data_IF_236472509682
#
_entry.id   IF_236472509682
#
_cell.length_a   1.000
_cell.length_b   1.000
_cell.length_c   1.000
_cell.angle_alpha   90.00
_cell.angle_beta   90.00
_cell.angle_gamma   90.00
#
_symmetry.space_group_name_H-M   'P 1'
#
loop_
_entity.id
_entity.type
_entity.pdbx_description
1 polymer ?
#
# COMPACT_ATOMS: atom_id res chain seq x y z
N UNK A 1 1.23 13.81 -5.45
CA UNK A 1 1.35 12.24 -5.97
C UNK A 1 2.49 11.42 -5.74
N UNK A 2 3.57 12.49 -6.50
CA UNK A 2 4.91 11.62 -6.26
C UNK A 2 5.28 11.30 -4.87
N UNK A 3 5.09 12.02 -4.43
CA UNK A 3 5.63 11.86 -2.45
C UNK A 3 4.46 10.86 -1.98
N UNK A 4 3.43 10.62 -1.62
CA UNK A 4 2.82 9.46 -1.26
C UNK A 4 2.67 7.99 -1.42
N UNK A 5 3.60 8.26 -2.97
CA UNK A 5 3.96 7.11 -3.36
C UNK A 5 5.16 6.65 -2.89
N UNK A 6 5.66 7.62 -3.37
CA UNK A 6 7.22 7.13 -2.20
C UNK A 6 7.38 7.07 -0.78
N UNK A 7 6.84 7.47 -0.19
CA UNK A 7 6.33 7.29 1.63
C UNK A 7 5.84 6.13 1.43
N UNK A 8 4.52 5.60 0.73
CA UNK A 8 3.77 4.30 0.81
C UNK A 8 4.90 2.75 0.19
N UNK A 9 6.00 2.99 -0.71
CA UNK A 9 6.99 2.29 -0.95
C UNK A 9 8.06 2.34 -0.65
N UNK A 10 8.26 3.17 0.32
CA UNK A 10 9.96 3.42 0.98
C UNK A 10 9.76 3.47 2.24
N UNK A 11 9.45 2.62 3.58
CA UNK A 11 9.04 2.53 4.71
C UNK A 11 10.36 3.44 5.56
N UNK A 12 11.36 3.61 5.06
CA UNK A 12 13.04 4.18 5.79
C UNK A 12 13.22 5.15 5.36
N UNK A 13 12.53 6.22 4.78
CA UNK A 13 12.85 7.46 4.74
C UNK A 13 12.65 8.36 5.57
N UNK A 14 14.05 8.94 6.53
CA UNK A 14 14.49 9.61 7.84
C UNK A 14 14.39 11.18 7.54
N UNK A 15 14.77 11.59 6.49
CA UNK A 15 14.76 13.53 6.20
C UNK A 15 15.15 13.67 5.32
N UNK A 16 14.36 15.26 5.43
CA UNK A 16 13.73 15.81 3.88
C UNK A 16 14.58 17.18 3.81
N UNK A 17 15.12 18.02 3.19
CA UNK A 17 15.71 18.69 2.73
C UNK A 17 14.60 19.87 1.50
N UNK A 18 14.50 20.58 2.26
CA UNK A 18 14.02 21.35 1.29
C UNK A 18 14.99 22.53 0.84
N UNK A 19 14.67 22.59 -0.33
CA UNK A 19 15.90 23.06 -1.22
C UNK A 19 15.09 24.70 -1.24
N UNK A 20 15.09 25.91 -1.36
CA UNK A 20 14.99 27.13 -1.25
C UNK A 20 15.76 28.00 -1.93
N UNK A 21 15.10 28.67 -3.25
CA UNK A 21 15.39 29.76 -4.01
C UNK A 21 14.10 30.77 -4.24
N UNK A 22 14.27 31.88 -3.45
CA UNK A 22 13.40 32.86 -3.46
C UNK A 22 11.74 32.14 -3.14
N UNK A 23 11.02 32.31 -3.91
CA UNK A 23 9.62 31.33 -3.71
C UNK A 23 9.36 30.16 -4.66
N UNK A 24 10.63 29.35 -5.08
CA UNK A 24 10.45 28.19 -5.56
C UNK A 24 11.48 27.33 -4.50
N UNK A 25 10.51 26.44 -4.17
CA UNK A 25 11.26 25.08 -3.48
C UNK A 25 10.97 23.75 -4.33
N UNK A 26 12.29 22.83 -3.74
CA UNK A 26 12.06 21.32 -4.16
C UNK A 26 12.24 20.54 -3.01
N UNK A 27 11.86 19.29 -2.97
CA UNK A 27 12.93 18.75 -1.79
C UNK A 27 13.66 17.77 -2.03
N UNK A 28 14.31 16.99 -1.39
CA UNK A 28 15.52 15.53 -1.52
C UNK A 28 15.42 15.06 0.20
N UNK A 29 14.87 13.71 -0.54
CA UNK A 29 14.83 13.14 0.55
C UNK A 29 15.59 12.07 0.53
N UNK A 30 16.23 11.86 1.99
CA UNK A 30 17.35 10.50 2.35
C UNK A 30 16.40 9.44 3.10
N UNK A 31 16.91 8.07 2.83
CA UNK A 31 16.34 6.96 3.53
C UNK A 31 17.80 6.52 4.28
N UNK A 32 17.83 5.84 5.20
CA UNK A 32 18.30 5.10 6.22
C UNK A 32 19.88 4.48 5.45
N UNK A 33 19.73 4.05 4.09
CA UNK A 33 20.30 3.37 3.47
C UNK A 33 21.45 4.72 2.43
N UNK A 34 21.00 5.96 2.70
CA UNK A 34 21.98 6.91 2.45
C UNK A 34 21.06 7.21 1.01
N UNK A 35 20.28 6.75 0.06
CA UNK A 35 19.70 6.17 -1.11
C UNK A 35 18.86 7.86 -1.31
N UNK A 36 19.45 8.65 -2.36
CA UNK A 36 18.75 10.28 -2.26
C UNK A 36 17.48 9.87 -3.59
N UNK A 37 15.89 10.94 -3.14
CA UNK A 37 15.06 10.78 -3.69
C UNK A 37 15.13 12.55 -3.70
N UNK A 38 15.00 12.67 -5.35
CA UNK A 38 14.77 13.88 -5.67
C UNK A 38 13.09 14.28 -6.20
N UNK A 39 12.69 15.24 -6.01
CA UNK A 39 11.39 16.52 -5.54
C UNK A 39 11.38 17.22 -6.21
N UNK A 40 11.72 17.25 -7.59
CA UNK A 40 11.68 18.47 -8.42
C UNK A 40 10.78 19.60 -8.16
N UNK A 41 10.99 21.17 -8.50
CA UNK A 41 10.59 22.42 -8.26
C UNK A 41 8.77 22.15 -9.13
N UNK A 42 7.80 22.07 -7.95
CA UNK A 42 6.54 22.20 -8.50
C UNK A 42 6.44 23.17 -7.52
N UNK A 43 6.59 23.32 -6.23
CA UNK A 43 6.11 23.83 -4.66
C UNK A 43 6.36 25.64 -5.10
N UNK A 44 5.62 26.18 -4.60
CA UNK A 44 6.27 27.86 -4.46
C UNK A 44 5.47 28.53 -3.14
N UNK A 45 6.01 29.72 -2.82
CA UNK A 45 6.05 30.40 -0.96
C UNK A 45 4.88 31.84 -1.86
N UNK A 46 4.51 32.10 -1.21
CA UNK A 46 4.00 33.69 -1.23
C UNK A 46 2.61 33.46 -1.77
N UNK A 47 2.03 33.87 -2.96
CA UNK A 47 0.65 34.16 -3.46
C UNK A 47 -0.36 32.98 -3.27
N UNK A 48 -1.49 33.05 -2.64
CA UNK A 48 -2.32 31.92 -2.82
C UNK A 48 -2.32 31.12 -4.14
N UNK A 49 -2.22 30.03 -3.90
CA UNK A 49 -2.16 28.96 -5.25
C UNK A 49 -2.29 27.45 -5.00
N UNK A 50 -2.37 26.64 -6.24
CA UNK A 50 -1.76 25.37 -6.06
C UNK A 50 0.08 25.30 -5.58
N UNK A 51 0.90 25.94 -5.85
CA UNK A 51 1.99 25.86 -5.28
C UNK A 51 2.42 26.24 -4.06
N UNK A 52 1.76 26.93 -3.10
CA UNK A 52 1.75 26.95 -1.66
C UNK A 52 1.18 25.65 -1.00
N UNK A 53 -0.07 25.33 -1.82
CA UNK A 53 -0.94 24.70 -0.86
C UNK A 53 -0.07 23.38 -0.75
N UNK A 54 0.34 22.85 -2.66
CA UNK A 54 1.30 21.53 -2.30
C UNK A 54 2.40 21.59 -1.97
N UNK A 55 2.75 23.03 -1.26
CA UNK A 55 4.13 23.00 -0.29
C UNK A 55 3.69 22.74 0.94
N UNK A 56 2.67 23.09 1.12
CA UNK A 56 1.92 22.76 2.56
C UNK A 56 1.75 21.51 2.74
N UNK A 57 1.10 20.95 1.58
CA UNK A 57 0.63 19.52 2.28
C UNK A 57 1.99 18.58 2.03
N UNK A 58 2.65 18.64 1.46
CA UNK A 58 4.12 18.16 1.33
C UNK A 58 4.41 17.88 2.93
N UNK A 59 4.73 19.15 3.56
CA UNK A 59 5.84 19.38 4.53
C UNK A 59 4.55 18.71 6.03
N UNK A 60 3.88 18.41 5.74
CA UNK A 60 2.71 18.28 6.52
C UNK A 60 2.38 16.47 6.80
N UNK A 61 2.64 15.95 5.06
CA UNK A 61 2.49 14.74 4.75
C UNK A 61 4.40 14.28 5.59
N UNK A 62 5.21 15.22 5.60
CA UNK A 62 6.36 15.14 5.98
C UNK A 62 6.60 14.77 7.52
N UNK A 63 6.30 15.43 8.31
CA UNK A 63 5.56 15.39 9.57
C UNK A 63 5.08 14.20 9.97
N UNK A 64 3.92 13.33 9.27
CA UNK A 64 2.92 12.79 9.78
C UNK A 64 3.45 11.79 9.83
N UNK A 65 4.61 11.68 8.74
CA UNK A 65 5.18 10.30 8.66
C UNK A 65 6.48 10.40 9.80
N UNK A 66 6.93 11.43 9.66
CA UNK A 66 7.73 12.01 11.78
C UNK A 66 9.32 11.69 10.39
N UNK A 67 8.89 12.57 9.40
CA UNK A 67 10.45 12.78 8.38
C UNK A 67 10.99 13.70 8.93
N UNK A 68 12.10 13.45 9.44
CA UNK A 68 12.98 15.36 10.15
C UNK A 68 12.68 16.48 8.93
N UNK A 69 12.52 17.17 8.52
CA UNK A 69 12.32 18.43 7.72
C UNK A 69 13.09 19.43 7.96
N UNK A 70 13.53 19.77 7.09
CA UNK A 70 15.00 21.05 7.40
C UNK A 70 14.97 22.18 5.81
N UNK A 71 15.33 23.10 6.03
CA UNK A 71 15.17 24.12 5.13
C UNK A 71 16.76 24.86 4.67
N UNK A 72 17.45 24.69 3.52
CA UNK A 72 18.52 25.39 3.44
C UNK A 72 17.92 26.73 2.04
N UNK A 73 18.68 27.62 1.53
CA UNK A 73 18.93 27.95 0.53
C UNK A 73 20.02 27.30 -0.51
N UNK A 74 19.18 27.64 -1.67
CA UNK A 74 20.38 27.06 -2.63
C UNK A 74 20.33 28.39 -3.97
N UNK A 75 21.30 28.19 -5.23
CA UNK A 75 21.31 29.20 -6.08
C UNK A 75 19.92 28.51 -6.90
N UNK A 76 19.39 29.59 -7.82
CA UNK A 76 18.34 29.21 -9.39
C UNK A 76 19.42 27.98 -9.78
N UNK A 77 20.83 28.09 -10.08
CA UNK A 77 21.32 26.91 -10.60
C UNK A 77 21.15 25.19 -10.57
N UNK A 78 21.19 25.37 -8.83
CA UNK A 78 20.82 24.16 -8.32
C UNK A 78 19.66 23.40 -8.28
N UNK A 79 18.13 24.57 -8.12
CA UNK A 79 16.65 24.33 -8.71
C UNK A 79 16.86 23.63 -10.19
N UNK A 80 17.64 24.37 -10.95
CA UNK A 80 17.58 23.64 -12.45
C UNK A 80 18.07 22.48 -12.19
N UNK A 81 18.90 22.45 -11.81
CA UNK A 81 19.58 21.14 -12.25
C UNK A 81 18.31 19.46 -11.36
N UNK A 82 18.24 20.06 -9.98
CA UNK A 82 17.32 19.14 -9.49
C UNK A 82 15.64 18.75 -10.61
N UNK A 83 15.58 20.41 -11.10
CA UNK A 83 14.62 20.02 -12.09
C UNK A 83 14.37 19.36 -12.80
N UNK A 84 16.08 18.91 -13.82
CA UNK A 84 16.62 18.58 -14.93
C UNK A 84 17.09 16.57 -14.51
N UNK A 85 17.44 16.35 -13.26
CA UNK A 85 17.71 15.23 -12.50
C UNK A 85 19.18 14.97 -12.82
N UNK A 86 19.48 16.50 -12.99
CA UNK A 86 20.97 16.15 -13.40
C UNK A 86 21.96 16.51 -12.09
N UNK A 87 21.32 16.09 -10.77
CA UNK A 87 22.23 16.40 -9.17
C UNK A 87 22.80 14.90 -9.30
N UNK A 88 24.18 14.88 -8.72
CA UNK A 88 24.82 13.50 -8.42
C UNK A 88 24.92 13.46 -6.99
N UNK A 89 24.83 12.56 -6.21
CA UNK A 89 25.30 12.30 -5.22
C UNK A 89 26.40 13.12 -4.12
N UNK A 90 27.20 13.23 -4.92
CA UNK A 90 28.21 14.33 -4.24
C UNK A 90 27.53 15.53 -4.12
N UNK A 91 27.21 15.85 -5.10
CA UNK A 91 26.69 16.95 -4.43
C UNK A 91 25.18 17.31 -3.63
N UNK A 92 24.41 16.34 -3.67
CA UNK A 92 23.21 16.24 -2.74
C UNK A 92 24.30 16.38 -1.47
N UNK A 93 25.25 14.93 -1.45
CA UNK A 93 25.84 15.07 0.45
C UNK A 93 26.54 16.31 0.51
N UNK A 94 26.57 17.21 -0.49
CA UNK A 94 26.95 18.83 0.14
C UNK A 94 26.34 19.59 -0.11
N UNK A 95 25.10 19.51 -0.10
CA UNK A 95 23.52 20.11 0.36
C UNK A 95 23.13 19.89 1.93
N UNK A 96 23.20 18.69 1.95
CA UNK A 96 22.76 18.02 3.69
C UNK A 96 23.92 18.31 4.58
N UNK A 97 25.21 19.11 4.00
CA UNK A 97 26.43 19.93 4.71
C UNK A 97 26.11 21.06 5.41
N UNK A 98 25.09 22.05 4.23
CA UNK A 98 24.85 23.10 4.26
C UNK A 98 24.52 23.89 5.93
N UNK A 99 24.54 24.83 5.59
CA UNK A 99 23.87 25.79 6.82
C UNK A 99 22.03 25.55 6.61
N UNK A 100 21.38 25.66 7.73
CA UNK A 100 20.62 25.06 7.82
C UNK A 100 19.79 26.70 7.74
N UNK A 101 18.59 27.04 7.53
CA UNK A 101 17.49 28.54 7.55
C UNK A 101 17.23 28.12 9.12
N UNK A 102 18.00 29.23 10.04
CA UNK A 102 17.06 29.51 11.83
C UNK A 102 16.42 30.70 11.60
N UNK A 103 15.43 30.61 12.67
CA UNK A 103 14.76 29.82 12.85
C UNK A 103 14.09 28.98 12.06
N UNK A 104 13.46 27.85 12.18
CA UNK A 104 12.88 27.01 11.40
C UNK A 104 11.51 27.38 10.63
N UNK A 105 11.02 27.93 9.42
CA UNK A 105 10.25 28.64 8.99
C UNK A 105 9.18 27.76 8.08
N UNK A 106 8.88 26.20 8.45
CA UNK A 106 8.11 25.34 7.59
C UNK A 106 6.67 25.78 7.94
N UNK A 107 6.56 25.92 9.51
CA UNK A 107 5.56 26.01 9.99
C UNK A 107 4.47 27.65 9.57
N UNK A 108 5.21 28.25 8.98
CA UNK A 108 4.54 29.87 8.28
C UNK A 108 4.30 29.19 6.69
N UNK A 109 4.71 28.27 6.47
CA UNK A 109 4.32 27.38 5.03
C UNK A 109 2.85 26.66 5.23
N UNK A 110 2.48 26.46 6.72
CA UNK A 110 1.44 25.27 6.60
C UNK A 110 0.15 26.10 6.88
N UNK A 111 0.76 27.59 7.98
CA UNK A 111 -0.22 27.77 9.00
C UNK A 111 -1.11 28.33 8.06
N UNK A 112 -1.34 28.61 6.60
CA UNK A 112 -2.34 29.58 5.87
C UNK A 112 -2.91 28.35 5.51
N UNK A 113 -3.30 27.27 5.14
CA UNK A 113 -3.65 26.49 4.61
C UNK A 113 -4.22 25.07 5.88
N UNK A 114 -3.97 25.61 6.50
CA UNK A 114 -4.35 24.65 7.91
C UNK A 114 -5.66 23.79 7.88
N UNK A 115 -6.53 24.85 7.76
CA UNK A 115 -7.89 23.82 7.18
C UNK A 115 -7.80 22.55 6.08
N UNK A 116 -7.40 23.57 4.95
CA UNK A 116 -7.12 22.45 4.14
C UNK A 116 -6.51 21.34 3.86
N UNK A 117 -4.89 21.69 4.98
CA UNK A 117 -3.98 20.80 5.04
C UNK A 117 -4.60 19.61 6.09
N UNK A 118 -5.41 19.77 7.11
CA UNK A 118 -6.37 19.13 8.10
C UNK A 118 -7.17 18.17 7.22
N UNK A 119 -8.11 18.76 5.94
CA UNK A 119 -8.92 17.76 5.22
C UNK A 119 -7.73 16.79 4.52
N UNK A 120 -6.11 17.36 4.69
CA UNK A 120 -5.16 16.36 4.01
C UNK A 120 -4.92 15.15 5.08
N UNK A 121 -5.74 15.15 6.09
CA UNK A 121 -5.39 14.25 6.92
C UNK A 121 -6.63 12.97 6.58
N UNK A 122 -7.27 13.42 5.91
CA UNK A 122 -8.41 12.16 5.07
C UNK A 122 -7.68 11.99 3.96
N UNK A 123 -6.35 12.14 3.95
CA UNK A 123 -5.37 11.96 2.66
C UNK A 123 -5.44 10.43 2.15
N UNK A 124 -6.14 9.33 2.63
CA UNK A 124 -5.91 8.00 1.95
C UNK A 124 -6.44 7.80 0.29
N UNK A 125 -6.81 8.96 -0.50
CA UNK A 125 -7.07 9.09 -1.55
C UNK A 125 -5.26 9.64 -2.08
N UNK A 126 -4.66 9.92 -1.72
CA UNK A 126 -3.27 10.22 -2.28
C UNK A 126 -2.10 9.03 -2.12
N UNK A 127 -2.65 7.98 -1.57
CA UNK A 127 -1.51 6.53 -1.27
C UNK A 127 -2.02 5.76 -2.59
N UNK A 128 -1.63 5.86 -3.68
CA UNK A 128 -1.64 4.53 -4.32
C UNK A 128 -2.61 3.33 -3.62
N UNK A 129 -3.65 2.67 -4.59
CA UNK A 129 -3.97 1.02 -3.95
C UNK A 129 -3.25 0.15 -5.21
N UNK A 130 -2.04 -0.30 -4.46
CA UNK A 130 -1.38 -1.43 -4.62
C UNK A 130 -1.56 -2.66 -4.04
N UNK A 131 -1.41 -3.70 -5.07
CA UNK A 131 -1.16 -5.21 -4.63
C UNK A 131 0.74 -5.22 -4.28
N UNK A 132 0.98 -5.84 -2.96
CA UNK A 132 1.63 -6.03 -2.13
C UNK A 132 2.40 -7.60 -2.82
N UNK A 133 2.76 -7.80 -4.31
CA UNK A 133 3.37 -8.82 -5.13
C UNK A 133 4.03 -9.65 -4.09
N UNK A 134 5.04 -9.25 -3.15
CA UNK A 134 5.69 -9.95 -2.51
C UNK A 134 5.63 -11.07 -1.18
N UNK A 135 4.17 -10.76 -0.82
CA UNK A 135 3.32 -11.44 -0.26
C UNK A 135 1.85 -12.37 -0.71
N UNK A 136 1.95 -12.28 -2.09
CA UNK A 136 1.05 -13.14 -2.77
C UNK A 136 1.96 -14.42 -2.92
N UNK A 137 0.33 -15.26 -2.94
CA UNK A 137 0.57 -17.24 -3.46
C UNK A 137 0.82 -16.95 -4.89
N UNK A 138 2.02 -17.72 -5.57
CA UNK A 138 2.14 -17.92 -7.10
C UNK A 138 1.29 -18.11 -7.75
N UNK A 139 0.29 -19.20 -7.00
CA UNK A 139 -0.82 -19.58 -7.95
C UNK A 139 -1.98 -18.65 -8.12
N UNK A 140 -1.89 -17.04 -7.49
CA UNK A 140 -2.50 -16.32 -8.21
C UNK A 140 -2.22 -15.17 -8.73
N UNK A 141 -0.78 -14.98 -9.16
CA UNK A 141 0.16 -13.94 -8.90
C UNK A 141 -0.52 -13.42 -10.93
N UNK A 142 -0.64 -14.42 -11.59
CA UNK A 142 -1.48 -14.10 -12.83
C UNK A 142 -2.72 -13.48 -12.71
N UNK A 143 -3.11 -13.46 -11.68
CA UNK A 143 -4.92 -13.27 -11.11
C UNK A 143 -4.11 -11.83 -10.68
N UNK A 144 -3.35 -11.74 -10.14
CA UNK A 144 -3.21 -9.95 -9.33
C UNK A 144 -2.87 -9.12 -10.45
N UNK A 145 -1.97 -9.65 -11.20
CA UNK A 145 -1.50 -9.08 -12.60
C UNK A 145 -2.85 -8.56 -13.60
N UNK A 146 -4.20 -9.35 -13.58
CA UNK A 146 -5.36 -9.11 -14.56
C UNK A 146 -5.95 -7.91 -13.50
N UNK A 147 -6.02 -8.15 -12.16
CA UNK A 147 -6.87 -7.44 -11.00
C UNK A 147 -6.52 -6.12 -11.21
N UNK A 148 -5.14 -5.62 -11.59
CA UNK A 148 -5.43 -3.98 -11.96
C UNK A 148 -5.76 -3.44 -13.45
N UNK A 149 -6.58 -4.31 -14.30
CA UNK A 149 -7.57 -4.25 -15.31
C UNK A 149 -8.31 -4.77 -15.33
N UNK A 150 -9.01 -6.06 -14.55
CA UNK A 150 -10.51 -6.27 -14.29
C UNK A 150 -10.24 -7.13 -13.39
N UNK A 151 -10.51 -6.09 -11.87
CA UNK A 151 -10.66 -6.90 -10.75
C UNK A 151 -11.53 -7.82 -10.51
N UNK A 152 -13.47 -7.78 -10.69
CA UNK A 152 -14.38 -8.81 -10.86
C UNK A 152 -13.68 -10.07 -11.54
N UNK A 153 -13.41 -10.23 -12.84
CA UNK A 153 -12.26 -10.97 -13.11
C UNK A 153 -11.55 -12.05 -12.32
N UNK A 154 -11.00 -11.17 -11.79
CA UNK A 154 -9.37 -11.78 -11.55
C UNK A 154 -9.78 -12.45 -9.54
N UNK A 155 -11.21 -11.77 -9.01
CA UNK A 155 -11.56 -12.12 -7.53
C UNK A 155 -12.16 -13.50 -8.09
N UNK A 156 -13.39 -13.60 -9.14
CA UNK A 156 -14.36 -14.74 -9.70
C UNK A 156 -13.46 -15.82 -10.23
N UNK A 157 -12.52 -15.47 -10.94
CA UNK A 157 -11.36 -16.66 -10.86
C UNK A 157 -10.87 -17.65 -9.93
N UNK A 158 -9.77 -16.09 -8.99
CA UNK A 158 -9.26 -16.67 -7.87
C UNK A 158 -10.38 -17.61 -6.59
N UNK A 159 -11.64 -17.05 -6.91
CA UNK A 159 -12.91 -17.76 -5.75
C UNK A 159 -12.74 -19.54 -6.52
N UNK A 160 -13.07 -19.46 -8.34
CA UNK A 160 -13.42 -20.73 -8.77
C UNK A 160 -12.17 -21.70 -8.86
N UNK A 161 -10.69 -21.19 -9.25
CA UNK A 161 -9.58 -21.57 -8.98
C UNK A 161 -9.38 -22.62 -7.43
N UNK A 162 -9.65 -21.87 -6.69
CA UNK A 162 -9.40 -22.65 -4.92
C UNK A 162 -10.17 -23.49 -4.43
N UNK A 163 -11.60 -23.61 -5.27
CA UNK A 163 -13.10 -24.20 -5.39
C UNK A 163 -12.34 -25.83 -5.85
N UNK A 164 -11.30 -25.30 -7.14
CA UNK A 164 -11.07 -26.92 -8.15
C UNK A 164 -10.08 -27.13 -7.27
N UNK A 165 -9.20 -26.48 -6.74
CA UNK A 165 -7.83 -26.76 -5.90
C UNK A 165 -8.70 -27.82 -4.94
N UNK A 166 -9.48 -27.39 -3.95
CA UNK A 166 -9.88 -28.13 -2.38
C UNK A 166 -10.68 -29.36 -3.40
N UNK A 167 -11.19 -29.31 -4.42
CA UNK A 167 -11.94 -30.58 -4.86
C UNK A 167 -11.41 -31.46 -5.30
N UNK A 168 -9.75 -31.20 -5.93
CA UNK A 168 -8.71 -32.08 -6.44
C UNK A 168 -7.93 -32.81 -5.51
N UNK A 169 -8.06 -31.84 -3.95
CA UNK A 169 -7.53 -32.42 -2.62
C UNK A 169 -8.31 -33.28 -2.29
N UNK A 170 -9.83 -33.26 -1.99
CA UNK A 170 -10.80 -33.67 -1.03
C UNK A 170 -11.77 -34.62 -1.99
N UNK A 171 -11.44 -34.55 -3.44
CA UNK A 171 -12.48 -35.89 -4.08
C UNK A 171 -14.05 -35.21 -3.72
N UNK A 172 -14.17 -34.38 -3.07
CA UNK A 172 -15.65 -33.69 -2.71
C UNK A 172 -16.13 -33.24 -4.15
N UNK A 173 -17.46 -33.29 -4.29
CA UNK A 173 -18.36 -32.22 -5.09
C UNK A 173 -18.91 -31.26 -5.02
N UNK A 174 -18.60 -31.06 -4.21
CA UNK A 174 -19.87 -29.50 -3.25
C UNK A 174 -19.24 -28.58 -3.65
N UNK A 175 -19.58 -27.42 -3.67
CA UNK A 175 -19.31 -25.73 -4.08
C UNK A 175 -19.69 -24.96 -2.95
N UNK A 176 -18.99 -23.91 -2.98
CA UNK A 176 -19.07 -22.67 -1.93
C UNK A 176 -18.50 -23.02 -1.08
N UNK A 177 -19.35 -22.12 0.40
CA UNK A 177 -18.92 -22.39 1.53
C UNK A 177 -19.42 -23.92 1.98
N UNK A 178 -20.26 -24.66 1.29
CA UNK A 178 -20.78 -26.19 1.80
C UNK A 178 -19.24 -27.25 1.45
N UNK A 179 -18.43 -26.89 0.29
CA UNK A 179 -17.47 -27.34 -0.32
C UNK A 179 -16.34 -27.25 1.10
N UNK A 180 -15.95 -25.77 1.88
CA UNK A 180 -14.99 -25.43 2.65
C UNK A 180 -15.57 -26.39 4.11
N UNK A 181 -16.88 -26.20 4.61
CA UNK A 181 -17.20 -26.69 5.57
C UNK A 181 -17.20 -28.22 5.61
N UNK A 182 -17.24 -28.63 4.29
CA UNK A 182 -17.22 -30.56 4.24
C UNK A 182 -15.32 -30.78 4.35
N UNK A 183 -14.62 -30.01 3.36
CA UNK A 183 -13.19 -29.98 3.56
C UNK A 183 -12.65 -29.82 4.89
N UNK A 184 -12.64 -28.92 5.78
CA UNK A 184 -12.43 -28.28 6.98
C UNK A 184 -13.24 -28.47 7.86
N UNK A 185 -14.45 -28.65 8.05
CA UNK A 185 -14.89 -28.22 9.27
C UNK A 185 -16.37 -29.27 9.52
N UNK A 186 -15.70 -30.90 9.26
CA UNK A 186 -16.85 -31.62 9.66
C UNK A 186 -16.20 -32.96 10.39
N UNK A 187 -16.92 -33.64 11.12
CA UNK A 187 -16.27 -34.39 11.67
C UNK A 187 -15.28 -35.42 11.15
N UNK A 188 -15.42 -36.07 10.08
CA UNK A 188 -14.44 -36.68 9.22
C UNK A 188 -13.62 -35.96 7.99
N UNK A 189 -13.22 -34.32 8.28
CA UNK A 189 -12.98 -33.71 7.29
C UNK A 189 -11.44 -34.31 6.90
N UNK A 190 -11.33 -33.89 5.24
CA UNK A 190 -10.01 -34.41 4.59
C UNK A 190 -8.63 -34.05 4.85
N UNK A 191 -9.65 -32.36 5.33
CA UNK A 191 -7.95 -31.38 5.13
C UNK A 191 -7.95 -31.15 6.93
N UNK A 192 -7.43 -30.64 7.25
CA UNK A 192 -6.82 -30.08 9.02
C UNK A 192 -5.30 -29.21 8.56
N UNK A 193 -4.70 -28.30 9.69
CA UNK A 193 -3.94 -28.41 9.85
C UNK A 193 -2.74 -28.69 10.78
N UNK A 194 -1.59 -28.90 11.09
CA UNK A 194 -0.65 -29.20 12.19
C UNK A 194 -0.72 -28.40 12.94
N UNK A 195 -1.75 -28.21 13.97
CA UNK A 195 -1.59 -27.15 15.01
C UNK A 195 -2.01 -27.69 16.29
N UNK A 196 -1.60 -27.15 17.50
CA UNK A 196 -2.11 -27.98 18.95
C UNK A 196 -3.26 -27.29 19.35
N UNK A 197 -3.94 -26.45 19.08
CA UNK A 197 -4.98 -25.87 19.26
C UNK A 197 -6.41 -26.44 18.20
N UNK A 198 -7.04 -27.49 19.09
CA UNK A 198 -8.71 -27.06 18.26
C UNK A 198 -9.03 -26.14 17.73
N UNK A 199 -9.50 -24.96 18.66
CA UNK A 199 -9.70 -23.79 18.56
C UNK A 199 -8.93 -22.69 16.80
N UNK A 200 -8.01 -22.90 16.76
CA UNK A 200 -7.44 -22.37 15.88
C UNK A 200 -7.85 -22.81 14.61
N UNK A 201 -7.48 -24.44 14.80
CA UNK A 201 -8.19 -25.63 13.17
C UNK A 201 -9.60 -24.83 12.79
N UNK A 202 -10.79 -25.49 14.26
CA UNK A 202 -12.13 -24.46 13.54
C UNK A 202 -12.02 -22.51 13.45
N UNK A 203 -11.33 -21.56 14.07
CA UNK A 203 -10.93 -20.69 13.06
C UNK A 203 -10.49 -20.54 11.98
N UNK A 204 -9.43 -20.76 11.18
CA UNK A 204 -9.22 -21.47 10.30
C UNK A 204 -10.00 -21.70 9.44
N UNK A 205 -10.82 -22.71 9.50
CA UNK A 205 -12.37 -23.30 8.74
C UNK A 205 -13.14 -22.61 8.20
N UNK A 206 -13.26 -21.72 9.60
CA UNK A 206 -14.18 -20.37 9.21
C UNK A 206 -14.21 -19.01 8.71
N UNK A 207 -12.41 -18.68 8.27
CA UNK A 207 -12.18 -17.80 7.55
C UNK A 207 -12.53 -18.28 6.21
N UNK A 208 -12.76 -19.58 5.90
CA UNK A 208 -12.79 -19.72 4.53
C UNK A 208 -13.93 -19.87 4.20
N UNK A 209 -14.99 -20.38 5.26
CA UNK A 209 -16.57 -20.16 4.95
C UNK A 209 -16.86 -18.70 5.34
N UNK A 210 -16.47 -18.31 6.08
CA UNK A 210 -17.38 -16.81 6.09
C UNK A 210 -16.96 -15.52 5.00
N UNK A 211 -15.00 -15.95 4.30
CA UNK A 211 -14.82 -15.21 3.08
C UNK A 211 -15.65 -15.75 1.90
N UNK A 212 -15.96 -16.51 1.65
CA UNK A 212 -17.06 -16.98 0.76
C UNK A 212 -18.63 -16.59 0.72
N UNK A 213 -18.63 -16.70 1.85
CA UNK A 213 -20.53 -16.17 2.48
C UNK A 213 -20.29 -14.74 2.18
N UNK A 214 -19.52 -14.14 2.95
CA UNK A 214 -19.49 -12.59 2.81
C UNK A 214 -19.11 -11.97 0.99
N UNK A 215 -18.49 -12.23 0.53
CA UNK A 215 -17.61 -12.13 -0.63
C UNK A 215 -18.14 -12.20 -2.01
N UNK A 216 -18.00 -13.99 -2.46
CA UNK A 216 -18.06 -14.54 -3.70
C UNK A 216 -19.86 -15.22 -4.23
N UNK A 217 -20.71 -15.31 -2.76
CA UNK A 217 -21.82 -14.84 -3.54
C UNK A 217 -22.69 -13.54 -3.36
N UNK A 218 -21.94 -12.71 -3.36
CA UNK A 218 -22.74 -11.12 -3.27
C UNK A 218 -22.43 -11.01 -5.03
N UNK A 219 -20.93 -11.21 -5.66
CA UNK A 219 -20.25 -11.57 -6.72
C UNK A 219 -21.36 -12.40 -8.20
N UNK A 220 -21.73 -13.38 -7.18
CA UNK A 220 -21.94 -14.34 -8.23
C UNK A 220 -23.67 -14.22 -8.38
N UNK A 221 -24.23 -12.83 -7.69
CA UNK A 221 -25.81 -12.49 -7.96
C UNK A 221 -26.35 -11.13 -7.88
N UNK A 222 -25.14 -10.38 -7.94
CA UNK A 222 -25.46 -9.06 -8.00
C UNK A 222 -24.25 -8.25 -8.91
N UNK A 223 -24.91 -7.08 -10.12
CA UNK A 223 -23.29 -6.54 -10.37
C UNK A 223 -23.28 -5.59 -9.27
N UNK A 224 -22.04 -5.72 -9.38
CA UNK A 224 -20.60 -5.07 -8.26
C UNK A 224 -20.76 -3.56 -8.00
N UNK A 225 -21.59 -3.10 -7.34
CA UNK A 225 -21.27 -1.24 -6.43
C UNK A 225 -20.37 -1.44 -5.71
N UNK A 226 -19.75 -2.47 -5.80
CA UNK A 226 -18.22 -2.37 -4.48
C UNK A 226 -17.43 -1.14 -5.02
N UNK A 227 -17.07 -0.86 -3.68
CA UNK A 227 -15.31 0.64 -3.78
C UNK A 227 -14.24 -0.45 -3.98
N UNK A 228 -13.48 0.10 -5.43
CA UNK A 228 -12.82 -0.70 -5.63
C UNK A 228 -11.26 -1.07 -4.72
N UNK A 229 -11.24 -0.12 -3.66
CA UNK A 229 -10.78 -0.19 -2.29
C UNK A 229 -11.32 -1.73 -1.72
N UNK A 230 -12.40 -1.86 -1.39
CA UNK A 230 -12.90 -3.10 -0.69
C UNK A 230 -12.44 -4.64 -1.88
N UNK A 231 -12.22 -4.44 -3.15
CA UNK A 231 -11.68 -5.12 -4.20
C UNK A 231 -10.23 -5.49 -3.57
N UNK A 232 -9.92 -4.85 -3.44
CA UNK A 232 -8.54 -4.56 -2.78
C UNK A 232 -8.46 -5.52 -1.65
N UNK A 233 -9.03 -5.53 -0.60
CA UNK A 233 -9.09 -5.93 0.58
C UNK A 233 -9.73 -7.47 0.44
N UNK A 234 -10.16 -8.01 -0.54
CA UNK A 234 -10.58 -9.01 -0.93
C UNK A 234 -9.74 -9.81 -1.39
N UNK A 235 -9.39 -8.95 -2.39
CA UNK A 235 -7.98 -9.78 -3.39
C UNK A 235 -7.11 -10.50 -2.21
N UNK A 236 -6.54 -9.58 -1.02
CA UNK A 236 -5.83 -10.05 0.11
C UNK A 236 -6.43 -10.97 0.91
N UNK A 237 -7.49 -11.10 0.81
CA UNK A 237 -8.58 -12.13 1.99
C UNK A 237 -8.20 -13.81 1.18
N UNK A 238 -8.76 -13.71 0.00
CA UNK A 238 -8.39 -14.58 -1.14
C UNK A 238 -7.22 -15.34 -0.79
N UNK A 239 -6.41 -14.42 -0.99
CA UNK A 239 -4.88 -15.20 -0.64
C UNK A 239 -4.39 -15.40 0.48
N UNK A 240 -4.60 -14.60 1.38
CA UNK A 240 -4.65 -15.82 2.45
C UNK A 240 -5.57 -17.30 2.44
N UNK A 241 -6.52 -17.38 1.64
CA UNK A 241 -7.41 -18.69 1.97
C UNK A 241 -6.15 -19.71 1.06
N UNK A 242 -5.44 -18.67 -0.34
CA UNK A 242 -4.27 -20.13 -0.83
C UNK A 242 -3.04 -20.16 0.13
N UNK A 243 -2.98 -19.63 0.90
CA UNK A 243 -1.90 -19.91 2.11
C UNK A 243 -2.35 -20.93 2.65
N UNK A 244 -3.33 -20.28 3.31
CA UNK A 244 -3.88 -21.48 4.48
C UNK A 244 -4.26 -22.90 3.80
N UNK A 245 -4.57 -22.41 2.33
CA UNK A 245 -4.81 -23.97 2.20
C UNK A 245 -3.72 -24.75 1.55
N UNK A 246 -2.43 -23.89 1.53
CA UNK A 246 -1.40 -24.36 1.16
C UNK A 246 -0.47 -25.15 2.55
N UNK A 247 -0.92 -24.84 3.35
CA UNK A 247 -0.72 -24.88 4.95
C UNK A 247 -1.45 -26.32 5.64
N UNK A 248 -2.48 -26.87 4.47
CA UNK A 248 -3.06 -27.61 4.92
C UNK A 248 -3.05 -29.02 4.86
N UNK A 249 -3.01 -30.38 5.67
CA UNK A 249 -2.24 -31.82 5.62
C UNK A 249 -3.67 -32.52 5.65
N UNK A 250 -3.74 -33.43 4.88
CA UNK A 250 -4.56 -34.75 4.70
C UNK A 250 -4.88 -35.19 6.10
N UNK A 251 -5.96 -35.06 6.72
CA UNK A 251 -6.08 -36.07 7.94
C UNK A 251 -5.55 -37.57 7.83
N UNK A 252 -4.61 -37.93 8.31
CA UNK A 252 -4.45 -39.26 8.59
C UNK A 252 -5.79 -40.15 8.90
N UNK A 253 -6.04 -41.52 8.23
CA UNK A 253 -7.63 -41.99 8.89
C UNK A 253 -7.21 -42.77 10.19
N UNK A 254 -7.66 -42.27 11.21
CA UNK A 254 -7.63 -43.27 12.95
C UNK A 254 -7.60 -44.68 11.95
#
# INVERSE_FOLDING_TARGET
MSLCNLIQTHSDLTYALLLTNEQAHAFIIKDENESFYVIRSGFTSGYMGEGPRGLATALTLLKRHQIETEEILVSSKILRRANNSTLNDSEIELLFKQEIIRPIRLHDYIYPFTKEVSETHKSKRYYPLELPYSILDDRIFDLALLFKHDPDSALLKAYKRLEDIIRGRTDLTEHSSKLFSQAFNSPNCPLTWSLTDKSEIIGRANIFIGTYQAFRNARAHRESTENYAQMFREFLLINELYLLEGEAVERSPL
#
